data_IF_229091582221
#
_entry.id   IF_229091582221
#
_cell.length_a   1.000
_cell.length_b   1.000
_cell.length_c   1.000
_cell.angle_alpha   90.00
_cell.angle_beta   90.00
_cell.angle_gamma   90.00
#
_symmetry.space_group_name_H-M   'P 1'
#
loop_
_entity.id
_entity.type
_entity.pdbx_description
1 polymer ?
#
# COMPACT_ATOMS: atom_id res chain seq x y z
N UNK A 1 17.34 -32.51 19.81
CA UNK A 1 18.18 -32.01 20.56
C UNK A 1 19.35 -31.41 19.52
N UNK A 2 19.18 -30.08 19.59
CA UNK A 2 19.20 -28.99 20.64
C UNK A 2 18.21 -28.40 20.07
N UNK A 3 16.94 -27.25 20.77
CA UNK A 3 16.67 -25.86 20.96
C UNK A 3 17.61 -25.17 21.26
N UNK A 4 18.70 -24.66 20.31
CA UNK A 4 19.17 -23.22 21.30
C UNK A 4 18.69 -22.34 21.39
N UNK A 5 17.81 -21.71 22.54
CA UNK A 5 17.04 -20.65 22.64
C UNK A 5 18.55 -19.71 23.05
N UNK A 6 18.72 -18.92 21.89
CA UNK A 6 19.79 -17.72 21.87
C UNK A 6 19.43 -17.07 22.77
N UNK A 7 19.62 -16.83 24.17
CA UNK A 7 19.70 -15.84 25.30
C UNK A 7 20.71 -14.56 24.60
N UNK A 8 19.70 -13.60 24.53
CA UNK A 8 20.60 -12.47 24.02
C UNK A 8 21.88 -11.74 25.18
N UNK A 9 22.71 -12.13 25.01
CA UNK A 9 23.33 -11.96 26.20
C UNK A 9 24.36 -10.54 25.31
N UNK A 10 24.84 -9.26 25.86
CA UNK A 10 25.39 -8.47 25.70
C UNK A 10 27.29 -8.90 25.36
N UNK A 11 27.59 -8.39 24.37
CA UNK A 11 29.11 -8.54 24.72
C UNK A 11 29.67 -8.11 25.86
N UNK A 12 29.15 -6.95 26.51
CA UNK A 12 29.55 -6.53 27.67
C UNK A 12 28.95 -6.98 29.18
N UNK A 13 28.25 -8.01 28.91
CA UNK A 13 27.68 -8.51 29.90
C UNK A 13 28.54 -9.35 31.07
N UNK A 14 27.91 -9.46 32.58
CA UNK A 14 28.62 -9.96 33.84
C UNK A 14 28.98 -11.31 33.00
N UNK A 15 29.48 -12.12 33.65
CA UNK A 15 30.14 -13.55 33.65
C UNK A 15 28.62 -13.83 34.42
N UNK A 16 28.18 -14.76 33.43
CA UNK A 16 27.09 -15.52 33.86
C UNK A 16 25.90 -14.57 33.44
N UNK A 17 25.73 -14.04 32.94
CA UNK A 17 24.20 -13.25 32.50
C UNK A 17 23.47 -13.98 32.07
N UNK A 18 22.48 -13.97 32.24
CA UNK A 18 21.06 -14.61 32.43
C UNK A 18 20.51 -14.52 30.62
N UNK A 19 20.75 -13.49 30.33
CA UNK A 19 20.69 -13.17 28.64
C UNK A 19 19.44 -12.10 29.29
N UNK A 20 19.21 -10.86 28.38
CA UNK A 20 18.13 -9.79 28.74
C UNK A 20 16.74 -10.35 28.81
N UNK A 21 16.48 -11.93 28.17
CA UNK A 21 14.78 -11.55 28.05
C UNK A 21 14.50 -13.03 28.52
N UNK A 22 15.59 -13.43 29.64
CA UNK A 22 15.13 -14.46 30.83
C UNK A 22 15.12 -13.69 31.73
N UNK A 23 13.50 -15.03 32.37
CA UNK A 23 13.05 -14.53 33.87
C UNK A 23 13.49 -13.81 34.91
N UNK A 24 15.04 -14.21 34.84
CA UNK A 24 16.07 -14.33 35.70
C UNK A 24 16.57 -12.70 35.31
N UNK A 25 16.15 -12.25 34.35
CA UNK A 25 17.41 -10.77 33.89
C UNK A 25 16.95 -9.74 34.87
N UNK A 26 17.77 -8.90 35.44
CA UNK A 26 17.93 -7.74 36.35
C UNK A 26 17.48 -8.79 37.60
N UNK A 27 17.17 -9.84 37.91
CA UNK A 27 16.57 -10.06 39.15
C UNK A 27 17.87 -11.46 40.17
N UNK A 28 18.55 -12.01 38.71
CA UNK A 28 19.56 -13.35 39.59
C UNK A 28 20.97 -12.28 40.00
N UNK A 29 21.46 -12.95 40.96
CA UNK A 29 22.88 -12.91 41.77
C UNK A 29 23.74 -12.36 40.83
N UNK A 30 23.79 -12.70 39.19
CA UNK A 30 24.94 -12.46 38.61
C UNK A 30 24.64 -11.19 37.76
N UNK A 31 22.86 -10.34 37.99
CA UNK A 31 22.91 -9.30 37.88
C UNK A 31 23.38 -8.20 38.37
N UNK A 32 23.94 -8.49 39.44
CA UNK A 32 24.34 -7.48 40.51
C UNK A 32 24.82 -6.82 40.19
N UNK A 33 25.16 -4.70 40.43
CA UNK A 33 26.44 -4.53 40.32
C UNK A 33 26.07 -4.42 38.82
N UNK A 34 25.49 -4.77 37.59
CA UNK A 34 24.92 -4.51 36.58
C UNK A 34 24.72 -3.64 36.18
N UNK A 35 25.05 -2.32 35.39
CA UNK A 35 24.46 -1.10 34.57
C UNK A 35 23.37 -1.03 34.52
N UNK A 36 23.04 -2.09 33.75
CA UNK A 36 21.65 -2.58 33.24
C UNK A 36 20.17 -3.10 34.02
N UNK A 37 20.95 -3.80 35.07
CA UNK A 37 19.98 -4.36 35.87
C UNK A 37 18.82 -4.15 36.44
N UNK A 38 17.93 -2.52 36.85
CA UNK A 38 16.52 -2.22 36.79
C UNK A 38 15.94 -2.37 35.10
N UNK A 39 16.83 -2.05 34.44
CA UNK A 39 16.24 -1.87 33.07
C UNK A 39 15.79 -3.41 32.60
N UNK A 40 16.44 -4.54 33.11
CA UNK A 40 16.45 -6.16 32.54
C UNK A 40 15.64 -6.30 33.46
N UNK A 41 15.00 -5.90 34.69
CA UNK A 41 14.14 -5.99 35.65
C UNK A 41 13.04 -6.14 35.57
N UNK A 42 12.98 -4.71 34.67
CA UNK A 42 11.68 -4.16 34.43
C UNK A 42 10.89 -4.27 33.22
N UNK A 43 12.22 -5.02 31.92
CA UNK A 43 11.66 -5.33 30.70
C UNK A 43 10.87 -5.95 30.86
N UNK A 44 9.80 -6.68 29.66
CA UNK A 44 8.48 -7.26 29.46
C UNK A 44 9.54 -8.25 28.73
N UNK A 45 8.84 -9.61 29.39
CA UNK A 45 10.02 -10.93 29.59
C UNK A 45 8.98 -11.74 28.40
N UNK A 46 9.13 -12.50 27.55
CA UNK A 46 8.52 -13.69 27.29
C UNK A 46 8.27 -13.28 25.53
N UNK A 47 7.34 -13.64 24.70
CA UNK A 47 6.86 -13.28 23.92
C UNK A 47 5.79 -12.16 23.90
N UNK A 48 5.52 -11.38 23.28
CA UNK A 48 4.88 -9.80 22.95
C UNK A 48 3.40 -10.14 22.98
N UNK A 49 2.50 -10.47 24.09
CA UNK A 49 0.97 -10.97 24.44
C UNK A 49 0.34 -10.52 23.28
N UNK A 50 0.48 -9.35 23.06
CA UNK A 50 -0.08 -8.79 21.68
C UNK A 50 -0.17 -9.51 20.21
N UNK A 51 1.16 -10.31 19.99
CA UNK A 51 1.16 -11.03 19.10
C UNK A 51 0.36 -12.19 18.77
N UNK A 52 -0.07 -12.67 20.07
CA UNK A 52 -0.83 -13.89 20.21
C UNK A 52 -2.25 -13.58 19.81
N UNK A 53 -2.79 -12.25 20.41
CA UNK A 53 -4.17 -11.31 19.97
C UNK A 53 -4.31 -11.19 18.52
N UNK A 54 -2.94 -10.41 18.07
CA UNK A 54 -3.15 -10.61 16.28
C UNK A 54 -3.38 -11.66 15.67
N UNK A 55 -2.37 -12.62 15.99
CA UNK A 55 -2.73 -14.21 15.36
C UNK A 55 -4.04 -14.45 15.34
N UNK A 56 -4.76 -14.51 16.63
CA UNK A 56 -6.16 -14.89 16.83
C UNK A 56 -7.27 -13.72 16.10
N UNK A 57 -6.93 -12.42 15.53
CA UNK A 57 -7.52 -11.92 15.20
C UNK A 57 -7.34 -12.20 13.59
N UNK A 58 -6.17 -12.05 13.03
CA UNK A 58 -5.71 -12.18 11.43
C UNK A 58 -6.09 -13.51 10.67
N UNK A 59 -6.52 -14.90 12.10
CA UNK A 59 -6.69 -16.14 11.70
C UNK A 59 -8.11 -15.98 10.52
N UNK A 60 -9.07 -14.88 10.51
CA UNK A 60 -10.07 -15.06 9.63
C UNK A 60 -9.96 -14.34 8.30
N UNK A 61 -8.62 -14.14 8.12
CA UNK A 61 -8.56 -13.20 6.88
C UNK A 61 -7.71 -14.00 6.36
N UNK A 62 -8.42 -14.76 4.88
CA UNK A 62 -7.79 -15.78 4.21
C UNK A 62 -6.72 -15.30 3.33
N UNK A 63 -6.73 -14.25 2.39
CA UNK A 63 -5.49 -13.32 1.94
C UNK A 63 -5.36 -12.07 2.89
N UNK A 64 -3.50 -11.65 2.67
CA UNK A 64 -2.91 -10.69 2.88
C UNK A 64 -1.95 -10.03 2.09
N UNK A 65 -2.62 -8.85 1.69
CA UNK A 65 -1.47 -8.34 0.48
C UNK A 65 -0.81 -7.29 0.84
N UNK A 66 0.32 -7.21 1.01
CA UNK A 66 0.87 -5.75 1.08
C UNK A 66 0.89 -5.15 -0.21
N UNK A 67 0.57 -3.55 0.00
CA UNK A 67 0.70 -2.98 -1.41
C UNK A 67 2.04 -1.74 -0.92
N UNK A 68 3.06 -2.15 -1.29
CA UNK A 68 4.38 -1.20 -1.49
C UNK A 68 4.91 -0.24 -2.56
N UNK A 69 5.74 0.63 -2.18
CA UNK A 69 5.90 1.44 -3.42
C UNK A 69 7.40 2.05 -2.87
N UNK A 70 8.61 2.26 -3.57
CA UNK A 70 9.85 2.89 -3.51
C UNK A 70 9.88 4.69 -3.07
N UNK A 71 8.72 5.13 -3.71
CA UNK A 71 8.98 6.16 -3.35
C UNK A 71 7.73 6.80 -3.21
N UNK A 72 7.31 8.00 -2.66
CA UNK A 72 5.99 9.02 -2.69
C UNK A 72 5.55 9.34 -3.93
N UNK A 73 4.09 9.27 -4.09
CA UNK A 73 3.42 10.11 -4.93
C UNK A 73 3.28 9.25 -6.49
N UNK A 74 3.80 7.58 -6.22
CA UNK A 74 3.59 6.73 -7.49
C UNK A 74 2.11 6.39 -7.66
N UNK A 75 1.40 6.67 -6.94
CA UNK A 75 -0.50 6.47 -6.82
C UNK A 75 -0.60 4.75 -6.28
N UNK A 76 0.27 4.98 -5.04
CA UNK A 76 0.34 3.34 -4.27
C UNK A 76 -1.34 3.28 -4.00
N UNK A 77 -1.46 4.44 -2.84
CA UNK A 77 -3.23 4.61 -2.51
C UNK A 77 -3.91 4.01 -3.46
N UNK A 78 -4.06 4.85 -4.09
CA UNK A 78 -4.90 4.94 -5.56
C UNK A 78 -5.15 3.31 -5.81
N UNK A 79 -3.93 2.53 -6.24
CA UNK A 79 -3.99 1.16 -6.47
C UNK A 79 -4.98 0.38 -5.35
N UNK A 80 -4.43 0.79 -4.02
CA UNK A 80 -4.93 0.29 -3.14
C UNK A 80 -6.55 0.17 -2.89
N UNK A 81 -6.87 1.39 -3.33
CA UNK A 81 -8.41 1.93 -3.17
C UNK A 81 -9.01 0.90 -4.66
N UNK A 82 -8.30 1.29 -6.06
CA UNK A 82 -9.07 0.47 -6.42
C UNK A 82 -8.72 -1.02 -6.91
N UNK A 83 -7.62 -1.84 -6.32
CA UNK A 83 -7.80 -3.18 -6.10
C UNK A 83 -8.76 -3.27 -5.25
N UNK A 84 -9.30 -2.91 -3.98
CA UNK A 84 -10.34 -3.47 -2.87
C UNK A 84 -11.96 -3.43 -3.71
N UNK A 85 -11.84 -1.93 -4.44
CA UNK A 85 -13.31 -1.59 -5.11
C UNK A 85 -13.19 -3.01 -6.10
N UNK A 86 -11.99 -3.47 -7.02
CA UNK A 86 -12.12 -4.73 -8.12
C UNK A 86 -12.85 -5.88 -7.42
N UNK A 87 -12.29 -6.09 -6.21
CA UNK A 87 -12.27 -7.40 -5.24
C UNK A 87 -13.44 -7.63 -4.88
N UNK A 88 -14.36 -6.22 -4.38
CA UNK A 88 -15.02 -6.31 -4.00
C UNK A 88 -16.36 -6.53 -4.65
N UNK A 89 -16.32 -5.96 -5.81
CA UNK A 89 -17.30 -5.69 -7.45
C UNK A 89 -17.19 -7.40 -7.67
N UNK A 90 -16.28 -8.16 -6.87
CA UNK A 90 -16.15 -9.45 -7.39
C UNK A 90 -16.37 -10.11 -6.29
N UNK A 91 -17.42 -9.92 -5.20
CA UNK A 91 -18.30 -10.68 -4.55
C UNK A 91 -17.21 -10.99 -3.05
N UNK A 92 -16.34 -10.89 -3.09
CA UNK A 92 -15.21 -10.82 -1.96
C UNK A 92 -15.32 -9.86 -0.72
N UNK A 93 -15.05 -10.11 0.28
CA UNK A 93 -15.42 -9.75 1.68
C UNK A 93 -13.76 -8.91 2.09
N UNK A 94 -13.62 -8.16 1.37
CA UNK A 94 -12.28 -7.07 1.67
C UNK A 94 -12.47 -6.13 2.81
N UNK A 95 -10.85 -5.78 3.14
CA UNK A 95 -10.85 -5.05 4.20
C UNK A 95 -9.42 -4.28 3.32
N UNK A 96 -9.00 -2.66 3.59
CA UNK A 96 -8.69 -2.31 3.42
C UNK A 96 -7.99 -1.71 4.61
N UNK A 97 -6.56 -1.59 4.75
CA UNK A 97 -5.77 -1.16 6.27
C UNK A 97 -5.05 -0.21 5.74
N UNK A 98 -4.83 0.97 5.79
CA UNK A 98 -4.21 2.19 5.60
C UNK A 98 -2.91 2.17 6.71
N UNK A 99 -1.70 2.28 6.77
CA UNK A 99 -0.69 1.98 7.68
C UNK A 99 0.52 3.04 7.51
N UNK A 100 -0.05 4.00 6.21
CA UNK A 100 0.80 5.13 6.08
C UNK A 100 0.49 6.45 6.68
N UNK A 101 0.84 6.20 8.08
CA UNK A 101 0.50 7.47 8.87
C UNK A 101 0.84 8.72 8.98
N UNK A 102 1.88 8.60 8.08
CA UNK A 102 2.43 10.37 7.98
C UNK A 102 1.58 10.99 6.81
N UNK A 103 0.96 10.67 6.02
CA UNK A 103 0.18 11.09 5.04
C UNK A 103 -1.28 10.08 4.54
N UNK A 104 -1.97 9.84 5.49
CA UNK A 104 -3.06 8.46 5.29
C UNK A 104 -3.95 9.53 4.01
N UNK A 105 -3.88 8.80 3.01
CA UNK A 105 -4.30 9.39 1.90
C UNK A 105 -6.14 8.71 1.22
N UNK A 106 -6.27 7.47 2.21
CA UNK A 106 -7.25 6.18 1.86
C UNK A 106 -8.41 6.39 2.54
N UNK A 107 -8.85 7.51 3.45
CA UNK A 107 -10.01 8.37 3.88
C UNK A 107 -10.56 8.78 2.70
N UNK A 108 -9.76 9.97 2.64
CA UNK A 108 -9.85 10.90 0.73
C UNK A 108 -10.40 10.75 -0.20
N UNK A 109 -9.69 9.10 -0.71
CA UNK A 109 -9.40 8.07 -2.01
C UNK A 109 -11.18 7.27 -2.24
N UNK A 110 -11.57 7.45 -0.60
CA UNK A 110 -13.26 6.48 -0.56
C UNK A 110 -14.18 7.10 -0.21
N UNK A 111 -13.91 8.96 -0.14
CA UNK A 111 -15.11 9.79 0.11
C UNK A 111 -15.54 9.33 1.87
N UNK A 112 -14.65 8.83 2.49
CA UNK A 112 -14.61 8.94 3.86
C UNK A 112 -14.23 9.72 4.85
N UNK A 113 -14.10 11.08 4.20
CA UNK A 113 -13.49 12.24 4.90
C UNK A 113 -14.41 12.26 6.11
N UNK A 114 -14.28 12.99 6.98
CA UNK A 114 -14.84 12.72 8.66
C UNK A 114 -15.95 11.81 9.25
N UNK A 115 -15.52 11.00 8.83
CA UNK A 115 -15.73 9.88 9.45
C UNK A 115 -14.85 9.27 10.62
N UNK A 116 -15.33 8.61 11.85
CA UNK A 116 -14.69 8.13 13.08
C UNK A 116 -15.03 6.92 13.12
N UNK A 117 -13.59 6.51 13.74
CA UNK A 117 -13.84 4.72 14.37
C UNK A 117 -14.54 4.72 15.41
N UNK A 118 -15.42 3.83 15.22
CA UNK A 118 -16.69 3.22 16.93
C UNK A 118 -16.11 1.98 17.08
N UNK A 119 -15.92 2.34 18.51
CA UNK A 119 -15.66 0.89 19.56
C UNK A 119 -17.05 0.50 19.85
N UNK A 120 -17.28 -1.30 19.76
CA UNK A 120 -17.76 -1.81 20.33
C UNK A 120 -16.98 -2.90 21.14
N UNK A 121 -18.31 -3.87 21.38
CA UNK A 121 -17.89 -4.89 22.52
C UNK A 121 -16.71 -5.76 22.30
N UNK A 122 -16.52 -6.04 20.63
CA UNK A 122 -15.86 -7.23 20.01
C UNK A 122 -14.36 -6.57 19.62
N UNK A 123 -14.04 -4.63 19.68
CA UNK A 123 -13.27 -4.32 18.93
C UNK A 123 -13.45 -2.68 18.40
N UNK A 124 -12.73 -2.21 17.62
CA UNK A 124 -12.85 -1.35 16.97
C UNK A 124 -13.75 -1.64 15.35
N UNK A 125 -14.67 -1.04 15.15
CA UNK A 125 -15.19 -1.26 14.01
C UNK A 125 -14.59 -0.38 12.81
N UNK A 126 -13.97 -0.79 11.67
CA UNK A 126 -13.92 -0.54 10.21
C UNK A 126 -15.03 0.36 9.77
N UNK A 127 -14.92 1.67 9.11
CA UNK A 127 -15.74 2.19 8.66
C UNK A 127 -15.83 1.57 7.22
N UNK A 128 -17.03 1.63 6.89
CA UNK A 128 -17.71 1.14 5.33
C UNK A 128 -17.89 2.24 4.54
N UNK A 129 -17.54 1.45 3.20
CA UNK A 129 -17.53 2.31 1.79
C UNK A 129 -18.02 0.97 1.27
N UNK A 130 -19.46 0.84 0.74
CA UNK A 130 -20.10 -0.06 -0.17
C UNK A 130 -19.68 -1.55 1.06
N UNK A 131 -19.27 -2.33 0.38
CA UNK A 131 -18.65 -3.58 0.78
C UNK A 131 -17.41 -4.23 1.69
N UNK A 132 -16.41 -2.65 1.31
CA UNK A 132 -15.02 -2.57 2.30
C UNK A 132 -14.98 -1.73 3.06
N UNK A 133 -14.47 -2.64 4.15
CA UNK A 133 -14.08 -2.22 5.68
C UNK A 133 -12.96 -1.31 5.50
N UNK A 134 -12.55 0.05 5.80
CA UNK A 134 -11.34 0.51 5.52
C UNK A 134 -11.01 0.81 7.56
N UNK A 135 -9.95 1.14 7.33
CA UNK A 135 -9.48 1.50 8.74
C UNK A 135 -7.76 2.25 8.61
N UNK A 136 -8.05 3.09 8.81
CA UNK A 136 -6.73 4.33 8.83
C UNK A 136 -6.51 5.33 10.11
N UNK A 137 -5.57 5.86 9.83
CA UNK A 137 -4.90 6.65 10.74
C UNK A 137 -6.13 8.31 10.98
N UNK A 138 -6.03 8.06 9.74
CA UNK A 138 -7.19 9.63 9.31
C UNK A 138 -8.45 9.70 9.81
N UNK A 139 -9.00 8.54 10.32
CA UNK A 139 -10.38 8.62 10.74
C UNK A 139 -9.90 9.13 12.55
N UNK A 140 -8.82 8.82 13.02
CA UNK A 140 -8.24 9.12 14.30
C UNK A 140 -7.83 10.85 14.75
N UNK A 141 -7.76 11.53 13.76
CA UNK A 141 -6.96 12.75 13.55
C UNK A 141 -8.38 13.80 13.55
N UNK A 142 -7.92 14.68 14.90
CA UNK A 142 -8.94 15.66 14.96
C UNK A 142 -9.18 16.61 14.25
N UNK A 143 -8.52 17.02 13.22
CA UNK A 143 -8.50 18.00 11.75
C UNK A 143 -7.70 16.92 11.10
N UNK A 144 -8.05 16.93 9.61
CA UNK A 144 -7.54 16.55 8.42
C UNK A 144 -6.86 16.86 7.96
N UNK A 145 -6.22 18.43 8.22
CA UNK A 145 -4.93 18.93 8.08
C UNK A 145 -3.84 18.67 9.23
N UNK A 146 -4.20 17.92 10.03
CA UNK A 146 -2.93 18.16 11.37
C UNK A 146 -2.14 17.18 10.55
N UNK A 147 -0.68 17.37 10.68
CA UNK A 147 0.54 17.15 10.69
C UNK A 147 0.73 16.24 11.55
N UNK A 148 0.98 14.81 11.18
CA UNK A 148 0.93 13.47 11.89
C UNK A 148 2.69 13.56 12.26
N UNK A 149 3.43 14.08 13.53
CA UNK A 149 5.06 14.05 13.44
C UNK A 149 4.65 12.91 14.63
N UNK A 150 4.70 11.76 14.56
CA UNK A 150 4.86 10.87 15.45
C UNK A 150 6.21 10.13 14.99
N UNK A 151 7.13 9.80 16.41
CA UNK A 151 8.10 8.51 16.68
C UNK A 151 7.91 7.27 16.64
N UNK A 152 8.75 6.54 16.09
CA UNK A 152 8.72 5.09 15.64
C UNK A 152 7.88 4.17 16.53
N UNK A 153 8.70 4.68 18.07
CA UNK A 153 7.57 3.30 18.29
C UNK A 153 5.48 3.54 18.96
N UNK A 154 5.52 4.72 18.47
CA UNK A 154 3.80 5.30 18.48
C UNK A 154 3.60 4.76 17.49
N UNK A 155 4.27 4.86 16.06
CA UNK A 155 3.37 4.21 14.80
C UNK A 155 3.45 2.62 14.79
N UNK A 156 4.19 2.20 15.63
CA UNK A 156 4.50 0.39 15.57
C UNK A 156 3.71 0.49 16.66
N UNK A 157 3.17 0.58 17.76
CA UNK A 157 2.20 1.21 18.69
C UNK A 157 0.75 1.15 17.99
N UNK A 158 0.36 1.82 16.81
CA UNK A 158 -1.07 1.77 16.05
C UNK A 158 -1.04 0.89 15.36
N UNK A 159 0.21 0.76 14.30
CA UNK A 159 -0.36 -0.53 13.25
C UNK A 159 -0.79 -2.01 14.06
N UNK A 160 0.00 -1.80 15.19
CA UNK A 160 -0.26 -3.17 16.46
C UNK A 160 -1.45 -3.36 16.80
N UNK A 161 -2.12 -2.03 17.07
CA UNK A 161 -3.51 -1.79 17.28
C UNK A 161 -4.44 -2.25 16.40
N UNK A 162 -4.09 -1.44 15.25
CA UNK A 162 -5.18 -2.01 14.02
C UNK A 162 -4.98 -3.74 13.88
N UNK A 163 -3.93 -4.42 14.00
CA UNK A 163 -4.02 -5.45 13.75
C UNK A 163 -4.81 -6.65 15.03
N UNK A 164 -4.63 -5.43 16.59
CA UNK A 164 -5.11 -6.33 17.38
C UNK A 164 -6.50 -6.24 17.82
N UNK A 165 -6.58 -4.84 17.16
CA UNK A 165 -8.16 -4.10 18.29
C UNK A 165 -9.45 -4.07 17.23
N UNK A 166 -8.98 -4.07 15.44
CA UNK A 166 -10.09 -4.07 14.34
C UNK A 166 -10.91 -5.34 14.34
N UNK A 167 -12.13 -5.16 14.69
CA UNK A 167 -13.11 -6.43 14.14
C UNK A 167 -13.29 -6.27 12.86
N UNK A 168 -12.44 -7.46 12.00
CA UNK A 168 -12.53 -7.65 10.58
C UNK A 168 -13.60 -8.46 10.01
N UNK A 169 -14.21 -9.05 11.13
CA UNK A 169 -15.05 -10.40 10.70
C UNK A 169 -14.20 -11.45 9.73
N UNK A 170 -15.32 -11.56 9.34
CA UNK A 170 -14.15 -12.94 8.05
C UNK A 170 -14.16 -12.24 6.85
N UNK A 171 -12.66 -12.47 6.59
CA UNK A 171 -11.92 -11.10 4.93
C UNK A 171 -12.12 -12.98 3.97
N UNK A 172 -11.85 -12.30 2.72
CA UNK A 172 -11.42 -12.72 1.60
C UNK A 172 -10.14 -12.15 1.55
N UNK A 173 -9.86 -10.85 1.63
CA UNK A 173 -8.81 -10.33 1.24
C UNK A 173 -8.21 -8.87 2.21
N UNK A 174 -7.52 -9.07 3.17
CA UNK A 174 -6.83 -7.66 4.17
C UNK A 174 -5.60 -6.93 2.39
N UNK A 175 -6.06 -6.07 2.07
CA UNK A 175 -5.40 -5.01 1.33
C UNK A 175 -4.50 -4.00 2.33
N UNK A 176 -3.22 -3.67 1.86
CA UNK A 176 -2.78 -3.15 3.50
C UNK A 176 -1.84 -2.03 2.26
N UNK A 177 -1.96 -0.91 2.76
CA UNK A 177 -1.25 0.31 2.46
C UNK A 177 -0.39 0.75 2.97
N UNK A 178 0.97 0.48 2.57
CA UNK A 178 2.29 0.65 3.31
C UNK A 178 2.94 2.10 2.88
N UNK A 179 3.23 2.85 4.01
CA UNK A 179 4.37 4.08 4.06
C UNK A 179 5.07 3.68 2.26
N UNK A 180 5.48 4.56 1.97
CA UNK A 180 6.95 4.93 0.81
C UNK A 180 8.02 4.39 1.41
N UNK A 181 9.02 3.43 0.60
CA UNK A 181 9.99 3.82 0.74
C UNK A 181 10.35 2.68 2.04
N UNK A 182 11.67 1.72 1.99
CA UNK A 182 11.73 0.33 3.29
C UNK A 182 11.93 1.62 4.46
N UNK A 183 10.38 1.47 5.31
CA UNK A 183 10.58 1.72 6.69
C UNK A 183 10.33 1.25 7.92
N UNK A 184 10.67 1.61 9.02
CA UNK A 184 10.01 0.74 9.89
C UNK A 184 8.70 0.39 10.26
N UNK A 185 8.07 0.47 9.35
CA UNK A 185 6.39 0.15 9.38
C UNK A 185 6.51 -0.79 8.67
N UNK A 186 7.39 -1.05 7.59
CA UNK A 186 7.33 -2.44 6.97
C UNK A 186 7.73 -3.46 7.80
N UNK A 187 8.69 -3.42 8.41
CA UNK A 187 9.52 -4.57 9.12
C UNK A 187 8.23 -4.71 10.32
N UNK A 188 7.51 -4.05 10.75
CA UNK A 188 6.38 -3.72 11.90
C UNK A 188 5.27 -4.81 11.65
N UNK A 189 5.31 -4.23 10.05
CA UNK A 189 3.89 -5.14 9.70
C UNK A 189 4.18 -6.85 9.32
N UNK A 190 5.32 -7.19 9.19
CA UNK A 190 5.87 -7.82 8.62
C UNK A 190 6.24 -8.76 9.78
N UNK A 191 6.78 -8.59 11.18
CA UNK A 191 6.54 -9.18 12.16
C UNK A 191 5.35 -9.41 13.13
N UNK A 192 4.53 -8.33 13.02
CA UNK A 192 3.10 -8.58 13.42
C UNK A 192 2.07 -9.80 13.02
N UNK A 193 2.50 -9.91 11.41
CA UNK A 193 1.61 -11.24 10.65
C UNK A 193 2.42 -11.88 10.71
N UNK A 194 3.63 -12.52 11.42
CA UNK A 194 4.48 -13.95 10.70
C UNK A 194 3.48 -14.99 11.38
N UNK A 195 2.94 -15.01 12.03
CA UNK A 195 2.28 -16.31 12.44
C UNK A 195 1.18 -16.45 11.49
N UNK A 196 0.37 -15.35 11.06
CA UNK A 196 -0.68 -15.78 10.34
C UNK A 196 -0.24 -15.54 8.68
N UNK A 197 0.78 -15.42 8.53
CA UNK A 197 1.38 -15.36 6.92
C UNK A 197 1.18 -14.05 6.06
N UNK A 198 1.59 -13.25 5.28
CA UNK A 198 1.34 -12.79 3.75
C UNK A 198 1.84 -13.18 2.75
N UNK A 199 0.53 -13.20 2.34
CA UNK A 199 0.53 -14.11 0.76
C UNK A 199 1.27 -13.66 -0.09
N UNK A 200 1.50 -12.35 0.20
CA UNK A 200 2.65 -11.66 -0.64
C UNK A 200 2.24 -9.81 -0.97
N UNK A 201 3.73 -9.34 -1.47
CA UNK A 201 3.74 -7.60 -1.99
C UNK A 201 3.35 -7.61 -3.43
N UNK A 202 2.57 -6.64 -3.65
CA UNK A 202 2.37 -5.64 -4.90
C UNK A 202 3.27 -4.71 -4.74
N UNK A 203 4.40 -4.58 -6.13
CA UNK A 203 4.76 -3.06 -6.09
C UNK A 203 4.23 -2.36 -6.93
N UNK A 204 4.21 -0.76 -6.71
CA UNK A 204 3.89 0.31 -7.29
C UNK A 204 5.05 1.26 -7.35
N UNK A 205 4.97 1.10 -8.60
CA UNK A 205 5.91 2.32 -9.11
C UNK A 205 5.64 3.60 -10.37
N UNK A 206 6.28 3.90 -11.24
CA UNK A 206 6.31 4.68 -12.28
C UNK A 206 7.34 4.42 -13.30
N UNK A 207 7.14 4.73 -14.82
CA UNK A 207 8.66 4.61 -16.22
C UNK A 207 9.72 5.48 -15.33
N UNK A 208 9.64 6.27 -14.67
CA UNK A 208 11.09 6.59 -14.29
C UNK A 208 12.21 6.08 -13.76
N UNK A 209 13.23 6.50 -14.88
CA UNK A 209 14.56 6.06 -14.42
C UNK A 209 15.02 5.67 -12.31
N UNK A 210 14.72 6.64 -11.94
CA UNK A 210 15.00 7.44 -10.63
C UNK A 210 14.22 6.12 -9.95
N UNK A 211 13.07 6.02 -10.19
CA UNK A 211 11.78 5.67 -9.47
C UNK A 211 12.60 3.77 -9.44
N UNK A 212 13.00 3.85 -10.58
CA UNK A 212 13.38 1.92 -10.76
C UNK A 212 14.43 1.62 -9.72
N UNK A 213 15.00 2.54 -9.21
CA UNK A 213 16.03 2.55 -8.42
C UNK A 213 15.24 1.48 -7.05
N UNK A 214 14.39 2.37 -6.77
CA UNK A 214 13.86 2.55 -5.54
C UNK A 214 12.75 0.45 -5.37
N UNK A 215 12.17 0.96 -6.43
CA UNK A 215 11.66 -0.59 -6.81
C UNK A 215 12.59 -1.93 -6.72
N UNK A 216 14.28 -1.70 -6.77
CA UNK A 216 15.29 -2.33 -6.87
C UNK A 216 15.24 -2.81 -4.95
N UNK A 217 15.46 -1.75 -4.46
CA UNK A 217 15.26 -1.80 -3.46
C UNK A 217 14.34 -2.45 -2.27
N UNK A 218 13.28 -2.29 -2.40
CA UNK A 218 11.72 -2.78 -1.88
C UNK A 218 12.14 -4.31 -2.62
N UNK A 219 12.47 -5.00 -4.17
CA UNK A 219 11.95 -6.48 -4.23
C UNK A 219 13.29 -6.69 -2.94
N UNK A 220 14.38 -6.31 -2.96
CA UNK A 220 15.35 -7.18 -2.14
C UNK A 220 15.24 -6.77 -1.08
N UNK A 221 13.83 -6.00 -0.27
CA UNK A 221 13.60 -5.78 0.68
C UNK A 221 12.56 -7.25 1.29
N UNK A 222 11.84 -7.36 0.54
CA UNK A 222 10.96 -8.47 0.47
C UNK A 222 11.54 -9.30 0.13
N UNK A 223 13.19 -9.86 -0.76
CA UNK A 223 13.48 -11.21 -0.45
C UNK A 223 14.12 -11.54 1.01
N UNK A 224 14.21 -10.22 1.49
CA UNK A 224 15.30 -10.25 2.87
C UNK A 224 14.07 -10.40 4.19
N UNK A 225 13.29 -10.34 3.79
CA UNK A 225 11.88 -10.50 5.07
C UNK A 225 11.20 -11.48 4.87
N UNK A 226 11.60 -12.29 3.56
CA UNK A 226 10.92 -13.74 2.93
C UNK A 226 9.27 -13.60 2.64
N UNK A 227 9.17 -12.14 2.37
CA UNK A 227 7.61 -12.07 1.78
C UNK A 227 7.83 -12.31 -0.13
N UNK A 228 6.81 -12.81 -0.68
CA UNK A 228 6.67 -13.41 -1.98
C UNK A 228 6.26 -11.92 -2.81
N UNK A 229 7.27 -11.44 -3.78
CA UNK A 229 6.61 -10.28 -4.94
C UNK A 229 5.52 -10.55 -5.26
N UNK A 230 4.25 -10.62 -5.62
CA UNK A 230 3.12 -10.86 -6.30
C UNK A 230 3.68 -10.57 -7.58
N UNK A 231 3.78 -8.88 -7.83
CA UNK A 231 4.33 -8.98 -8.79
C UNK A 231 4.41 -6.96 -8.85
N UNK A 232 4.75 -6.57 -9.80
CA UNK A 232 5.02 -5.20 -10.08
C UNK A 232 4.60 -4.24 -10.94
N UNK A 233 3.52 -2.96 -10.58
CA UNK A 233 2.97 -2.53 -11.12
C UNK A 233 3.53 -1.34 -11.36
N UNK A 234 3.49 -0.46 -13.05
CA UNK A 234 3.88 0.59 -13.49
C UNK A 234 2.48 1.07 -13.99
N UNK A 235 2.07 2.20 -12.37
CA UNK A 235 1.71 3.49 -13.03
C UNK A 235 2.15 4.15 -13.35
N UNK A 236 0.95 5.42 -14.11
CA UNK A 236 1.37 6.85 -15.19
C UNK A 236 2.41 6.17 -16.25
N UNK A 237 2.23 5.27 -16.94
CA UNK A 237 3.04 4.71 -17.90
C UNK A 237 2.11 5.17 -19.08
N UNK A 238 2.51 6.57 -19.42
CA UNK A 238 2.71 7.17 -20.32
C UNK A 238 0.82 7.72 -20.47
N UNK A 239 0.42 8.97 -21.29
CA UNK A 239 -1.05 9.59 -21.16
C UNK A 239 -1.68 8.54 -22.41
N UNK A 240 -2.99 8.17 -22.24
CA UNK A 240 -3.87 7.07 -22.68
C UNK A 240 -5.38 7.94 -22.52
N UNK A 241 -6.20 8.79 -23.71
CA UNK A 241 -7.19 9.27 -23.71
C UNK A 241 -8.15 9.68 -24.98
N UNK A 242 -9.08 9.54 -24.85
CA UNK A 242 -9.69 9.67 -25.71
C UNK A 242 -9.39 10.97 -27.09
N UNK A 243 -9.36 10.98 -28.12
CA UNK A 243 -9.36 12.27 -28.89
C UNK A 243 -10.51 13.28 -28.33
N UNK A 244 -11.90 12.66 -27.97
CA UNK A 244 -12.80 13.45 -28.09
C UNK A 244 -12.56 14.63 -26.49
N UNK A 245 -11.59 13.98 -25.41
CA UNK A 245 -11.22 14.72 -23.78
C UNK A 245 -10.16 15.63 -24.42
N UNK A 246 -9.61 15.48 -25.06
CA UNK A 246 -8.35 16.42 -25.69
C UNK A 246 -8.90 18.03 -25.57
N UNK A 247 -8.31 18.80 -24.64
CA UNK A 247 -7.81 20.27 -24.96
C UNK A 247 -7.36 20.50 -25.98
N UNK A 248 -7.67 21.28 -26.99
CA UNK A 248 -6.65 21.91 -28.38
C UNK A 248 -6.49 23.27 -28.05
N UNK A 249 -5.06 23.41 -27.84
CA UNK A 249 -4.40 25.04 -27.48
C UNK A 249 -3.47 25.00 -28.71
N UNK A 250 -3.85 26.87 -29.09
CA UNK A 250 -3.08 27.05 -30.21
C UNK A 250 -1.71 27.63 -29.48
N UNK A 251 -0.37 27.54 -29.76
CA UNK A 251 0.71 27.87 -29.40
C UNK A 251 0.49 29.30 -29.09
N UNK A 252 0.85 30.44 -27.74
CA UNK A 252 0.94 31.76 -27.63
C UNK A 252 1.90 32.11 -28.80
N UNK A 253 2.29 33.21 -29.35
CA UNK A 253 3.08 33.90 -29.77
C UNK A 253 3.28 35.53 -28.88
N UNK A 254 4.33 35.71 -28.54
CA UNK A 254 5.04 36.73 -27.68
C UNK A 254 4.42 37.20 -26.27
N UNK A 255 4.34 35.91 -25.49
CA UNK A 255 4.08 35.98 -24.13
C UNK A 255 2.46 36.06 -23.94
N UNK A 256 1.49 35.72 -24.74
CA UNK A 256 0.29 36.25 -24.23
C UNK A 256 -0.20 34.29 -23.84
N UNK A 257 -1.38 34.19 -23.66
CA UNK A 257 -1.78 32.86 -22.86
C UNK A 257 -1.85 31.95 -24.35
N UNK A 258 -1.78 30.59 -23.93
CA UNK A 258 -2.11 29.82 -25.28
C UNK A 258 -4.02 30.27 -25.29
N UNK A 259 -4.24 30.50 -26.79
CA UNK A 259 -5.52 30.10 -26.98
C UNK A 259 -6.34 28.75 -27.21
N UNK A 260 -7.49 28.67 -26.15
CA UNK A 260 -8.22 27.68 -26.02
C UNK A 260 -9.03 26.85 -27.69
N UNK A 261 -9.01 26.66 -28.76
CA UNK A 261 -9.23 26.14 -29.90
C UNK A 261 -9.77 25.00 -29.54
N UNK A 262 -10.45 24.25 -28.91
CA UNK A 262 -11.18 22.87 -28.49
C UNK A 262 -12.31 22.97 -29.69
N UNK A 263 -13.14 23.69 -29.16
CA UNK A 263 -14.42 23.75 -29.91
C UNK A 263 -14.60 23.65 -31.33
N UNK A 264 -13.49 24.73 -32.26
CA UNK A 264 -13.06 24.59 -33.56
C UNK A 264 -12.55 23.04 -33.84
N UNK A 265 -11.69 22.77 -33.13
CA UNK A 265 -10.76 21.71 -33.40
C UNK A 265 -12.28 20.62 -33.35
N UNK A 266 -12.96 20.30 -32.18
CA UNK A 266 -14.24 19.27 -32.40
C UNK A 266 -15.64 19.32 -33.57
N UNK A 267 -15.35 20.67 -33.99
CA UNK A 267 -16.19 20.82 -35.07
C UNK A 267 -15.49 20.54 -36.64
N UNK A 268 -14.41 20.46 -36.93
CA UNK A 268 -13.73 20.12 -38.08
C UNK A 268 -13.55 18.22 -37.69
N UNK A 269 -13.25 18.25 -36.95
CA UNK A 269 -12.91 16.63 -36.38
C UNK A 269 -14.41 15.77 -36.71
N UNK A 270 -15.47 16.43 -36.17
CA UNK A 270 -16.92 15.79 -36.60
C UNK A 270 -17.11 16.14 -38.14
N UNK A 271 -17.28 17.07 -38.79
CA UNK A 271 -17.05 17.55 -40.26
C UNK A 271 -16.47 16.55 -41.12
N UNK A 272 -15.14 16.63 -41.05
CA UNK A 272 -14.34 16.26 -41.31
C UNK A 272 -13.72 14.84 -41.31
N UNK A 273 -13.52 14.36 -40.60
CA UNK A 273 -12.95 13.11 -40.11
C UNK A 273 -13.60 12.32 -39.14
N UNK A 274 -14.99 12.12 -38.71
CA UNK A 274 -15.63 11.72 -37.36
C UNK A 274 -14.82 10.66 -36.70
N UNK A 275 -14.28 9.31 -37.67
CA UNK A 275 -13.82 8.49 -37.59
C UNK A 275 -12.86 8.54 -36.45
N UNK A 276 -11.66 9.97 -36.20
CA UNK A 276 -10.88 9.98 -35.33
C UNK A 276 -11.54 10.40 -33.90
N UNK A 277 -12.83 10.34 -33.17
CA UNK A 277 -13.27 10.87 -32.71
C UNK A 277 -13.41 9.61 -31.66
N UNK A 278 -13.56 8.00 -32.31
CA UNK A 278 -13.36 7.15 -31.64
C UNK A 278 -12.04 6.47 -31.22
N UNK A 279 -11.00 6.96 -31.74
CA UNK A 279 -9.87 6.65 -31.14
C UNK A 279 -9.08 7.06 -29.90
N UNK A 280 -8.37 6.42 -29.28
CA UNK A 280 -7.39 7.13 -27.98
C UNK A 280 -6.16 7.50 -28.96
N UNK A 281 -5.13 8.51 -28.19
CA UNK A 281 -3.98 8.95 -28.61
C UNK A 281 -3.63 8.62 -26.95
N UNK A 282 -2.38 8.15 -27.71
CA UNK A 282 -1.38 7.15 -26.48
C UNK A 282 0.03 8.27 -27.18
N UNK A 283 0.47 8.74 -25.76
CA UNK A 283 2.03 9.29 -25.64
C UNK A 283 2.76 8.78 -24.06
N UNK A 284 3.97 8.42 -24.81
CA UNK A 284 5.01 8.21 -23.85
C UNK A 284 5.62 9.17 -23.06
N UNK A 285 4.92 9.75 -22.03
CA UNK A 285 5.62 10.56 -20.84
C UNK A 285 6.58 10.55 -20.35
N UNK A 286 7.13 9.29 -20.21
CA UNK A 286 8.06 9.79 -19.95
C UNK A 286 9.09 8.54 -20.34
N UNK A 287 10.55 8.73 -20.15
CA UNK A 287 11.49 8.04 -21.26
C UNK A 287 11.66 6.48 -21.14
N UNK A 288 10.75 5.57 -21.45
CA UNK A 288 10.90 4.07 -21.93
C UNK A 288 12.21 3.28 -22.31
N UNK A 289 12.98 3.37 -23.13
CA UNK A 289 14.22 3.22 -23.65
C UNK A 289 14.93 2.31 -23.09
N UNK A 290 14.80 1.91 -21.60
CA UNK A 290 15.88 0.99 -20.63
C UNK A 290 14.33 -0.09 -20.84
N UNK A 291 13.35 -0.09 -21.48
CA UNK A 291 12.52 -1.15 -20.70
C UNK A 291 12.06 -1.01 -19.70
N UNK A 292 12.06 -0.40 -18.92
CA UNK A 292 11.26 0.29 -17.52
C UNK A 292 10.98 -0.66 -16.46
N UNK A 293 9.75 -0.98 -16.22
CA UNK A 293 9.48 -1.82 -14.95
C UNK A 293 9.69 -3.42 -15.63
N UNK A 294 9.35 -3.41 -16.42
CA UNK A 294 9.10 -5.19 -17.34
C UNK A 294 10.14 -5.24 -17.66
N UNK A 295 11.06 -5.13 -18.11
CA UNK A 295 12.60 -5.44 -17.51
C UNK A 295 13.24 -5.64 -16.58
N UNK A 296 13.24 -4.70 -15.64
CA UNK A 296 13.47 -4.52 -14.27
C UNK A 296 13.06 -6.22 -13.77
N UNK A 297 12.13 -6.12 -13.57
CA UNK A 297 11.34 -7.61 -13.48
C UNK A 297 12.08 -8.59 -14.11
N UNK A 298 12.07 -8.93 -15.30
CA UNK A 298 13.30 -10.37 -15.64
C UNK A 298 14.08 -10.34 -14.97
N UNK A 299 15.04 -9.18 -15.07
CA UNK A 299 16.34 -9.39 -14.43
C UNK A 299 16.38 -9.50 -12.75
N UNK A 300 15.15 -9.84 -12.37
CA UNK A 300 15.28 -9.77 -10.91
C UNK A 300 14.45 -10.89 -10.01
N UNK A 301 13.32 -11.98 -11.53
CA UNK A 301 13.27 -12.87 -11.55
C UNK A 301 11.92 -12.58 -10.30
N UNK A 302 11.15 -11.24 -10.99
CA UNK A 302 9.89 -11.02 -10.18
C UNK A 302 8.73 -11.06 -11.23
N UNK A 303 7.19 -11.30 -11.10
CA UNK A 303 6.44 -11.12 -11.74
C UNK A 303 6.36 -9.91 -12.56
N UNK A 304 6.26 -9.11 -13.42
CA UNK A 304 5.37 -7.35 -14.02
C UNK A 304 4.22 -8.21 -14.31
N UNK A 305 3.39 -7.20 -13.87
CA UNK A 305 1.43 -7.46 -13.60
C UNK A 305 0.84 -6.13 -14.91
N UNK A 306 1.64 -5.57 -15.01
CA UNK A 306 0.76 -4.93 -16.52
C UNK A 306 1.17 -3.11 -15.80
N UNK A 307 0.71 -2.66 -16.93
CA UNK A 307 0.60 -0.97 -16.91
C UNK A 307 -0.37 -0.18 -16.77
N UNK A 308 -0.92 0.92 -15.60
CA UNK A 308 -1.83 1.92 -15.63
C UNK A 308 -1.53 2.87 -16.23
N UNK A 309 -1.94 3.29 -17.53
CA UNK A 309 -2.03 5.17 -17.70
C UNK A 309 -2.06 6.22 -16.94
N UNK A 310 -1.58 7.04 -17.18
CA UNK A 310 -1.93 8.60 -16.82
C UNK A 310 -3.67 8.47 -17.65
N UNK A 311 -4.62 8.60 -16.60
CA UNK A 311 -5.78 8.78 -17.11
C UNK A 311 -6.61 9.99 -15.69
N UNK A 312 -7.21 11.15 -16.49
CA UNK A 312 -7.61 12.04 -16.16
C UNK A 312 -9.09 11.80 -15.53
N UNK A 313 -9.84 10.69 -15.69
CA UNK A 313 -10.84 9.93 -14.62
C UNK A 313 -10.74 9.26 -13.72
N UNK A 314 -9.67 8.20 -13.96
CA UNK A 314 -8.96 7.48 -12.63
C UNK A 314 -9.01 8.46 -11.42
N UNK A 315 -7.78 9.74 -11.73
CA UNK A 315 -7.84 10.36 -11.17
C UNK A 315 -8.94 11.10 -10.01
N UNK A 316 -9.82 11.60 -11.31
CA UNK A 316 -11.30 12.27 -10.94
C UNK A 316 -12.44 11.08 -9.95
N UNK A 317 -12.04 10.20 -10.18
CA UNK A 317 -12.53 8.76 -9.24
C UNK A 317 -11.99 9.07 -8.18
N UNK A 318 -10.45 9.21 -7.84
CA UNK A 318 -9.85 8.97 -6.81
C UNK A 318 -10.36 10.10 -5.83
N UNK A 319 -9.96 11.50 -6.32
CA UNK A 319 -10.99 12.47 -6.03
C UNK A 319 -12.05 12.85 -5.78
N UNK A 320 -13.09 12.04 -5.94
CA UNK A 320 -14.41 11.87 -5.49
C UNK A 320 -14.83 10.92 -4.77
N UNK A 321 -13.56 9.43 -4.40
CA UNK A 321 -14.36 8.52 -3.88
C UNK A 321 -15.14 7.11 -4.56
N UNK A 322 -14.56 7.41 -5.38
CA UNK A 322 -15.23 6.41 -6.31
C UNK A 322 -14.76 5.27 -7.47
N UNK A 323 -14.97 4.00 -7.24
CA UNK A 323 -14.44 2.71 -8.10
C UNK A 323 -14.59 3.55 -9.87
N UNK A 324 -13.52 2.89 -9.98
CA UNK A 324 -13.30 3.38 -11.41
C UNK A 324 -13.26 2.17 -12.61
N UNK A 325 -14.33 1.34 -12.15
CA UNK A 325 -14.95 -0.04 -12.60
C UNK A 325 -15.80 0.54 -13.26
N UNK A 326 -17.04 1.26 -12.91
CA UNK A 326 -18.37 1.84 -13.07
C UNK A 326 -18.53 2.24 -14.37
N UNK A 327 -19.39 2.18 -14.91
CA UNK A 327 -20.31 2.51 -16.46
C UNK A 327 -19.39 3.74 -16.77
N UNK A 328 -18.82 3.71 -18.02
CA UNK A 328 -18.28 4.66 -18.40
C UNK A 328 -17.27 5.92 -18.01
N UNK A 329 -17.04 5.55 -16.71
CA UNK A 329 -15.92 6.36 -15.96
C UNK A 329 -14.54 6.86 -16.18
N UNK A 330 -13.91 5.04 -16.37
CA UNK A 330 -12.04 5.32 -16.50
C UNK A 330 -11.69 4.56 -17.26
N UNK A 331 -12.53 4.36 -19.02
CA UNK A 331 -12.56 2.95 -19.72
C UNK A 331 -11.03 2.43 -20.00
N UNK A 332 -9.83 3.15 -20.21
CA UNK A 332 -8.83 2.63 -20.37
C UNK A 332 -8.01 2.39 -18.95
N UNK A 333 -8.24 3.08 -18.13
CA UNK A 333 -7.27 2.88 -16.74
C UNK A 333 -7.89 1.31 -16.02
N UNK A 334 -9.59 1.47 -16.58
CA UNK A 334 -10.24 -0.05 -15.53
C UNK A 334 -10.25 -1.12 -16.74
N UNK A 335 -9.89 -1.06 -17.66
CA UNK A 335 -9.56 -2.13 -18.59
C UNK A 335 -7.79 -3.12 -17.95
N UNK A 336 -7.20 -1.95 -18.31
CA UNK A 336 -6.10 -1.97 -17.24
C UNK A 336 -5.71 -2.77 -15.92
N UNK A 337 -6.47 -2.07 -15.12
CA UNK A 337 -6.19 -2.52 -13.51
C UNK A 337 -7.19 -3.73 -13.82
N UNK A 338 -7.97 -4.22 -14.28
CA UNK A 338 -9.05 -5.10 -14.21
C UNK A 338 -7.95 -6.26 -14.87
N UNK A 339 -7.11 -6.29 -15.65
CA UNK A 339 -6.06 -7.44 -16.37
C UNK A 339 -5.13 -7.39 -15.45
N UNK A 340 -4.89 -6.51 -14.34
CA UNK A 340 -3.76 -6.81 -13.72
C UNK A 340 -4.12 -7.20 -12.37
N UNK A 341 -5.27 -7.06 -12.27
CA UNK A 341 -6.15 -7.74 -11.25
C UNK A 341 -6.56 -9.59 -11.00
N UNK A 342 -6.72 -9.52 -12.50
CA UNK A 342 -7.07 -10.71 -13.17
C UNK A 342 -5.98 -12.28 -12.91
N UNK A 343 -5.03 -10.96 -13.67
CA UNK A 343 -4.06 -11.84 -13.51
C UNK A 343 -3.02 -12.12 -12.26
N UNK A 344 -3.03 -11.24 -11.11
CA UNK A 344 -3.36 -11.72 -9.64
C UNK A 344 -3.51 -12.29 -9.04
N UNK A 345 -4.58 -12.51 -9.23
CA UNK A 345 -5.74 -13.64 -9.00
C UNK A 345 -5.33 -14.93 -9.51
N UNK A 346 -5.17 -15.25 -10.95
CA UNK A 346 -4.93 -15.93 -11.39
C UNK A 346 -3.10 -16.60 -11.47
N UNK A 347 -2.42 -15.92 -11.15
CA UNK A 347 -1.10 -16.43 -10.91
C UNK A 347 -0.98 -17.01 -9.76
N UNK A 348 -1.35 -16.42 -8.62
CA UNK A 348 -1.42 -17.12 -7.75
C UNK A 348 -2.44 -18.09 -6.76
N UNK A 349 -3.59 -18.49 -7.36
CA UNK A 349 -4.01 -19.25 -6.88
C UNK A 349 -5.30 -19.08 -5.79
N UNK A 350 -5.47 -17.13 -5.50
CA UNK A 350 -6.35 -16.57 -4.71
C UNK A 350 -7.58 -16.30 -5.30
N UNK A 351 -8.04 -17.39 -6.20
CA UNK A 351 -9.60 -17.22 -6.68
C UNK A 351 -10.21 -18.39 -6.76
#
# INVERSE_FOLDING_TARGET
MENGDHKQVPDNANEHCPGTESEDAGKSDACAGCPNQEACASAPKGPDPDLVAIAERMATVKHKILILSGKGGVGKSTFSAQLSFALADMDFQVGLLDIDICGPSIPKMLGLEGQEIHQSNLGWSPVYVDSIGVMSIGFMLPDPDDAVIWRGPRKNGIIKQFLKDVYWGELDFLVVDAPPGTSDEHISIVQFLKETGIDGAIIVTTPQQVSLIDVRKEVSFCKKVGIPVLGVVENMSGLSQPISDFKYMKRATNGEEPEDVTDWVMAVLKEKAPELLGLVACSEVFDSSGGGAARMCVEMGVPFLGKVPLDPKLCKAAEEGKSCFGRDECGISASALSAIINKLLKNNAMA
#
